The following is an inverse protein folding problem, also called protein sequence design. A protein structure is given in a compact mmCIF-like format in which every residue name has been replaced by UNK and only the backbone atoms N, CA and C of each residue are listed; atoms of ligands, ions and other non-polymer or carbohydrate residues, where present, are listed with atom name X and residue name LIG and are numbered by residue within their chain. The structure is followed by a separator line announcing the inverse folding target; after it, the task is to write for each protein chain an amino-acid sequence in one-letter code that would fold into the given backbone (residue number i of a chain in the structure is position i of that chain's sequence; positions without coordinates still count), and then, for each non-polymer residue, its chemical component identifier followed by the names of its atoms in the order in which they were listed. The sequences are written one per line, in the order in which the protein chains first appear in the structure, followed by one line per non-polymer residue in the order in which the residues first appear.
data_IF_221581293450
#
_entry.id   IF_221581293450
#
_cell.length_a   1.000
_cell.length_b   1.000
_cell.length_c   1.000
_cell.angle_alpha   90.00
_cell.angle_beta   90.00
_cell.angle_gamma   90.00
#
_symmetry.space_group_name_H-M   'P 1'
#
loop_
_entity.id
_entity.type
_entity.pdbx_description
1 polymer ?
#
# COMPACT_ATOMS: atom_id res chain seq x y z
N UNK A 1 -13.26 -8.08 4.23
CA UNK A 1 -14.46 -8.18 2.93
C UNK A 1 -14.98 -7.35 3.49
N UNK A 2 -16.03 -6.36 2.76
CA UNK A 2 -16.66 -4.85 2.32
C UNK A 2 -18.03 -5.48 1.71
N UNK A 3 -19.35 -4.84 2.33
CA UNK A 3 -20.61 -4.15 1.21
C UNK A 3 -20.59 -3.29 1.27
N UNK A 4 -20.19 -2.54 -0.37
CA UNK A 4 -20.05 -1.89 -0.49
C UNK A 4 -21.51 -0.86 -0.79
N UNK A 5 -22.22 -1.95 -1.20
CA UNK A 5 -23.70 -1.49 -1.37
C UNK A 5 -24.84 -0.61 0.18
N UNK A 6 -24.13 -1.46 1.02
CA UNK A 6 -24.68 -0.97 2.77
C UNK A 6 -23.57 -0.15 3.30
N UNK A 7 -22.07 -0.11 2.75
CA UNK A 7 -21.21 0.69 3.08
C UNK A 7 -20.44 1.41 2.00
N UNK A 8 -20.67 2.46 1.56
CA UNK A 8 -20.35 2.84 0.06
C UNK A 8 -18.98 3.97 0.20
N UNK A 9 -18.46 3.94 2.19
CA UNK A 9 -17.35 4.72 2.35
C UNK A 9 -16.44 3.69 3.13
N UNK A 10 -16.51 1.99 2.78
CA UNK A 10 -15.80 1.73 3.96
C UNK A 10 -15.22 1.59 5.40
N UNK A 11 -16.23 2.18 5.91
CA UNK A 11 -16.45 3.15 7.32
C UNK A 11 -16.65 1.41 8.74
N UNK A 12 -17.80 0.63 7.95
CA UNK A 12 -18.16 -0.45 8.84
C UNK A 12 -16.88 -1.05 9.48
N UNK A 13 -15.58 -1.42 8.81
CA UNK A 13 -14.74 -2.31 9.34
C UNK A 13 -13.89 -1.65 10.77
N UNK A 14 -13.93 -0.14 11.32
CA UNK A 14 -13.67 0.53 12.28
C UNK A 14 -15.11 1.23 12.97
N UNK A 15 -15.60 1.34 12.74
CA UNK A 15 -17.01 2.06 13.41
C UNK A 15 -17.91 1.22 13.82
N UNK A 16 -18.02 -0.46 13.55
CA UNK A 16 -19.09 -0.68 14.07
C UNK A 16 -18.71 -2.34 15.06
N UNK A 17 -19.42 -2.50 15.73
CA UNK A 17 -19.03 -3.54 16.28
C UNK A 17 -19.24 -5.34 16.26
N UNK A 18 -20.31 -5.14 15.44
CA UNK A 18 -20.79 -6.16 14.65
C UNK A 18 -20.90 -6.66 13.25
N UNK A 19 -19.41 -6.24 12.68
CA UNK A 19 -18.63 -6.23 11.24
C UNK A 19 -18.31 -7.76 11.76
N UNK A 20 -17.12 -8.45 12.60
CA UNK A 20 -16.65 -9.55 12.63
C UNK A 20 -18.18 -10.61 12.26
N UNK A 21 -18.91 -10.26 13.17
CA UNK A 21 -19.78 -11.23 13.45
C UNK A 21 -20.32 -11.52 11.30
N UNK A 22 -20.66 -10.44 11.24
CA UNK A 22 -21.40 -10.37 9.72
C UNK A 22 -20.28 -11.02 8.88
N UNK A 23 -19.10 -10.74 8.84
CA UNK A 23 -17.88 -11.59 8.03
C UNK A 23 -18.16 -12.65 7.96
N UNK A 24 -17.96 -13.75 9.19
CA UNK A 24 -17.68 -14.97 10.02
C UNK A 24 -19.51 -15.73 9.01
N UNK A 25 -20.43 -14.97 9.27
CA UNK A 25 -21.57 -15.49 8.65
C UNK A 25 -21.65 -16.04 7.37
N UNK A 26 -20.39 -14.96 6.38
CA UNK A 26 -20.22 -14.91 5.07
C UNK A 26 -18.38 -15.91 4.82
N UNK A 27 -17.90 -16.11 5.51
CA UNK A 27 -16.72 -16.41 4.99
C UNK A 27 -16.65 -17.93 3.97
N UNK A 28 -18.05 -18.82 3.56
CA UNK A 28 -18.27 -19.60 2.70
C UNK A 28 -17.69 -18.90 1.22
N UNK A 29 -17.52 -17.15 1.19
CA UNK A 29 -17.59 -16.24 0.18
C UNK A 29 -15.91 -16.54 -0.48
N UNK A 30 -15.21 -16.69 0.57
CA UNK A 30 -13.61 -17.28 0.74
C UNK A 30 -13.13 -18.02 -0.78
N UNK A 31 -13.41 -18.66 -0.10
CA UNK A 31 -12.84 -19.75 -1.27
C UNK A 31 -13.23 -19.34 -2.96
N UNK A 32 -15.10 -19.15 -3.17
CA UNK A 32 -14.80 -18.97 -4.81
C UNK A 32 -14.16 -17.65 -5.11
N UNK A 33 -14.15 -16.74 -4.10
CA UNK A 33 -13.54 -15.61 -4.39
C UNK A 33 -12.06 -15.13 -4.60
N UNK A 34 -11.46 -16.54 -3.87
CA UNK A 34 -9.92 -16.83 -3.97
C UNK A 34 -9.93 -17.49 -5.69
N UNK A 35 -10.96 -18.06 -6.11
CA UNK A 35 -10.44 -18.89 -7.23
C UNK A 35 -11.04 -17.89 -8.68
N UNK A 36 -11.98 -16.79 -8.11
CA UNK A 36 -11.93 -16.07 -9.24
C UNK A 36 -11.01 -15.30 -9.29
N UNK A 37 -10.29 -14.54 -7.88
CA UNK A 37 -9.08 -14.18 -8.44
C UNK A 37 -7.66 -14.79 -9.10
N UNK A 38 -7.32 -16.12 -8.55
CA UNK A 38 -6.76 -16.94 -9.31
C UNK A 38 -6.91 -16.98 -10.93
N UNK A 39 -8.21 -17.39 -11.61
CA UNK A 39 -8.42 -17.27 -12.53
C UNK A 39 -8.16 -15.71 -13.91
N UNK A 40 -8.56 -14.44 -12.81
CA UNK A 40 -7.99 -13.33 -13.69
C UNK A 40 -6.50 -13.00 -13.38
N UNK A 41 -6.02 -13.69 -12.30
CA UNK A 41 -4.44 -13.80 -12.23
C UNK A 41 -3.53 -14.96 -13.58
N UNK A 42 -4.32 -15.53 -13.83
CA UNK A 42 -3.85 -16.70 -14.95
C UNK A 42 -4.17 -15.47 -16.23
N UNK A 43 -5.00 -14.72 -16.44
CA UNK A 43 -4.75 -14.15 -17.21
C UNK A 43 -3.69 -12.73 -17.82
N UNK A 44 -2.99 -12.73 -17.00
CA UNK A 44 -2.01 -11.83 -17.29
C UNK A 44 -0.44 -12.79 -17.62
N UNK A 45 -0.72 -14.13 -18.25
CA UNK A 45 0.40 -14.39 -18.73
C UNK A 45 0.57 -13.75 -20.02
N UNK A 46 -1.35 -14.01 -20.80
CA UNK A 46 -1.78 -13.50 -21.90
C UNK A 46 -1.43 -11.74 -22.12
N UNK A 47 -1.42 -11.18 -21.16
CA UNK A 47 -1.83 -9.80 -20.31
C UNK A 47 -1.18 -8.85 -19.87
N UNK A 48 0.91 -8.68 -19.63
CA UNK A 48 1.37 -8.54 -19.00
C UNK A 48 1.40 -7.04 -18.19
N UNK A 49 1.40 -7.05 -16.68
CA UNK A 49 0.87 -5.90 -16.99
C UNK A 49 2.14 -4.73 -16.62
N UNK A 50 1.22 -3.96 -17.61
CA UNK A 50 2.50 -2.73 -18.63
C UNK A 50 3.10 -1.54 -17.52
N UNK A 51 2.40 -1.79 -15.83
CA UNK A 51 2.81 -0.63 -14.71
C UNK A 51 3.69 -1.30 -14.61
N UNK A 52 5.15 -0.91 -14.20
CA UNK A 52 6.53 -1.47 -13.64
C UNK A 52 5.69 -1.00 -12.13
N UNK A 53 6.14 -1.55 -11.10
CA UNK A 53 5.54 -1.54 -9.55
C UNK A 53 6.13 -0.40 -9.11
N UNK A 54 5.43 0.68 -9.28
CA UNK A 54 5.86 2.02 -8.32
C UNK A 54 6.61 1.64 -7.25
N UNK A 55 8.55 2.22 -7.31
CA UNK A 55 9.15 2.07 -6.32
C UNK A 55 9.35 3.08 -5.28
N UNK A 56 8.09 3.01 -4.57
CA UNK A 56 7.84 4.23 -3.67
C UNK A 56 8.72 3.35 -2.23
N UNK A 57 10.04 2.98 -2.47
CA UNK A 57 11.03 2.83 -1.20
C UNK A 57 11.48 4.47 -0.77
N UNK A 58 10.61 4.34 0.46
CA UNK A 58 11.13 5.81 1.29
C UNK A 58 12.62 5.50 1.77
N UNK A 59 13.29 4.94 1.38
CA UNK A 59 14.75 4.72 1.76
C UNK A 59 15.16 6.04 0.26
N UNK A 60 14.90 6.37 -0.95
CA UNK A 60 15.44 7.23 -1.30
C UNK A 60 15.10 8.53 -1.31
N UNK A 61 13.94 8.73 -0.75
CA UNK A 61 13.45 9.64 -0.05
C UNK A 61 14.47 10.47 1.49
N UNK A 62 14.66 9.35 2.28
CA UNK A 62 15.09 9.54 3.11
C UNK A 62 16.43 9.75 3.14
N UNK A 63 17.31 8.90 2.30
CA UNK A 63 18.92 8.85 1.84
C UNK A 63 18.61 10.39 1.73
N UNK A 64 17.89 11.06 0.77
CA UNK A 64 18.22 11.95 0.26
C UNK A 64 18.24 13.50 0.73
N UNK A 65 17.13 13.39 2.36
CA UNK A 65 16.99 14.28 3.33
C UNK A 65 18.37 14.37 4.36
N UNK A 66 18.35 13.10 4.70
CA UNK A 66 19.49 12.66 5.51
C UNK A 66 20.82 13.48 4.91
N UNK A 67 21.24 12.55 3.84
CA UNK A 67 22.27 13.80 2.78
C UNK A 67 22.40 15.13 2.66
N UNK A 68 20.98 16.00 2.60
CA UNK A 68 20.71 17.28 2.57
C UNK A 68 21.34 17.78 4.09
N UNK A 69 20.73 16.90 5.15
CA UNK A 69 20.99 17.08 6.27
C UNK A 69 22.59 17.35 6.97
N UNK A 70 23.26 16.62 6.09
CA UNK A 70 24.47 16.28 6.64
C UNK A 70 25.30 17.26 6.14
N UNK A 71 24.73 17.78 4.63
CA UNK A 71 25.75 18.67 3.97
C UNK A 71 25.19 20.21 4.46
N UNK A 72 24.44 20.21 4.92
CA UNK A 72 24.16 21.52 5.23
C UNK A 72 24.75 21.64 7.08
N UNK A 73 24.89 20.76 8.07
CA UNK A 73 25.53 20.92 9.03
C UNK A 73 27.05 20.96 9.27
N UNK A 74 27.42 20.03 7.97
CA UNK A 74 28.90 20.41 7.65
C UNK A 74 29.28 21.59 6.87
N UNK A 75 28.29 22.25 6.17
CA UNK A 75 28.71 23.91 5.60
C UNK A 75 28.49 25.03 7.10
N UNK A 76 28.20 24.53 8.23
CA UNK A 76 27.61 25.41 9.27
C UNK A 76 29.05 25.24 10.53
N UNK A 77 29.36 24.21 10.55
CA UNK A 77 30.78 23.60 11.29
C UNK A 77 31.99 23.67 10.45
N UNK A 78 32.43 23.74 9.07
CA UNK A 78 32.95 24.20 8.23
C UNK A 78 33.36 24.66 7.19
N UNK A 79 32.66 25.74 7.09
CA UNK A 79 32.22 27.03 6.14
C UNK A 79 33.47 27.12 4.96
N UNK A 80 34.67 26.64 5.35
CA UNK A 80 35.78 27.04 4.61
C UNK A 80 35.84 25.46 3.90
N UNK A 81 35.51 24.89 3.43
CA UNK A 81 35.82 23.48 3.17
C UNK A 81 35.11 23.38 2.09
N UNK A 82 33.66 24.07 2.16
CA UNK A 82 32.75 23.24 0.87
C UNK A 82 32.04 24.78 -0.10
N UNK A 83 33.03 25.65 -0.25
CA UNK A 83 33.19 26.38 -1.32
C UNK A 83 33.87 26.30 -2.54
#
# INVERSE_FOLDING_TARGET
MINLRRDPFEKVPHESNYYAAWMVCRIFLGCPIAASVAQFLESFVDYPPRQKPASFTINRIVDGVVKKIKIDRLKEEFPFITG
#
